data_IF_253806841041
#
_entry.id   IF_253806841041
#
_cell.length_a   1.000
_cell.length_b   1.000
_cell.length_c   1.000
_cell.angle_alpha   90.00
_cell.angle_beta   90.00
_cell.angle_gamma   90.00
#
_symmetry.space_group_name_H-M   'P 1'
#
loop_
_entity.id
_entity.type
_entity.pdbx_description
1 polymer ?
#
# COMPACT_ATOMS: atom_id res chain seq x y z
N UNK A 1 19.89 -23.00 16.88
CA UNK A 1 19.86 -22.57 15.63
C UNK A 1 19.27 -22.52 14.21
N UNK A 2 17.96 -22.07 14.16
CA UNK A 2 17.56 -22.71 12.61
C UNK A 2 18.15 -21.82 11.57
N UNK A 3 18.90 -22.76 10.91
CA UNK A 3 19.69 -22.15 9.40
C UNK A 3 18.29 -21.72 8.83
N UNK A 4 18.39 -20.63 8.25
CA UNK A 4 17.09 -19.53 7.76
C UNK A 4 17.42 -20.89 6.00
N UNK A 5 16.22 -21.81 5.73
CA UNK A 5 16.18 -21.75 4.48
C UNK A 5 16.68 -20.68 3.45
N UNK A 6 17.10 -21.30 2.28
CA UNK A 6 17.58 -20.32 1.31
C UNK A 6 16.47 -19.43 0.87
N UNK A 7 16.02 -18.18 0.62
CA UNK A 7 15.02 -17.30 0.45
C UNK A 7 14.10 -17.35 -0.84
N UNK A 8 15.06 -17.98 -1.99
CA UNK A 8 14.76 -18.34 -2.94
C UNK A 8 13.48 -19.67 -3.59
N UNK A 9 13.35 -20.51 -2.54
CA UNK A 9 12.02 -21.69 -2.08
C UNK A 9 11.33 -21.66 -1.56
N UNK A 10 10.33 -20.08 -0.80
CA UNK A 10 9.47 -19.81 0.35
C UNK A 10 8.28 -19.39 -0.59
N UNK A 11 7.34 -20.34 -0.92
CA UNK A 11 6.05 -19.91 -1.51
C UNK A 11 5.44 -18.76 -0.82
N UNK A 12 6.06 -18.42 0.41
CA UNK A 12 5.56 -17.30 0.84
C UNK A 12 5.96 -15.89 0.66
N UNK A 13 6.79 -16.00 -0.14
CA UNK A 13 7.68 -14.83 -0.71
C UNK A 13 8.10 -14.81 -2.33
N UNK A 14 7.94 -13.81 -2.54
CA UNK A 14 8.30 -13.62 -3.99
C UNK A 14 9.37 -12.33 -4.03
N UNK A 15 10.26 -12.41 -5.13
CA UNK A 15 11.32 -11.01 -4.67
C UNK A 15 10.73 -10.66 -6.39
N UNK A 16 10.49 -9.08 -5.70
CA UNK A 16 10.39 -8.45 -7.20
C UNK A 16 11.17 -7.02 -7.37
N UNK A 17 12.08 -6.97 -8.31
CA UNK A 17 13.57 -6.03 -8.57
C UNK A 17 14.09 -5.88 -7.02
N UNK A 18 14.35 -7.28 -6.85
CA UNK A 18 15.65 -7.52 -5.47
C UNK A 18 14.81 -7.21 -3.55
N UNK A 19 13.28 -7.08 -3.86
CA UNK A 19 12.28 -6.37 -2.80
C UNK A 19 11.81 -7.42 -2.47
N UNK A 20 11.75 -8.07 -1.24
CA UNK A 20 10.32 -9.17 -0.73
C UNK A 20 9.17 -8.74 -0.81
N UNK A 21 8.44 -9.45 -1.52
CA UNK A 21 6.98 -9.13 -1.35
C UNK A 21 6.13 -10.45 -1.07
N UNK A 22 5.05 -10.12 -0.38
CA UNK A 22 4.04 -11.89 0.26
C UNK A 22 4.10 -12.15 -1.49
N UNK A 23 4.09 -13.63 -0.96
CA UNK A 23 3.94 -14.50 -2.64
C UNK A 23 2.72 -15.56 -2.41
N UNK A 24 1.49 -14.28 -2.37
CA UNK A 24 0.00 -14.71 -2.85
C UNK A 24 -0.53 -14.58 -3.53
N UNK A 25 -1.84 -14.68 -4.06
CA UNK A 25 -2.32 -14.66 -5.18
C UNK A 25 -2.98 -13.29 -5.55
N UNK A 26 -3.14 -12.25 -4.49
CA UNK A 26 -3.55 -10.66 -4.48
C UNK A 26 -2.16 -9.87 -4.20
N UNK A 27 -0.97 -10.39 -4.98
CA UNK A 27 0.11 -9.62 -4.86
C UNK A 27 0.81 -10.21 -6.36
N UNK A 28 0.40 -10.23 -7.35
CA UNK A 28 0.96 -10.71 -8.63
C UNK A 28 2.05 -9.72 -8.98
N UNK A 29 3.44 -10.63 -9.40
CA UNK A 29 4.66 -9.60 -9.90
C UNK A 29 4.51 -9.24 -11.37
N UNK A 30 3.16 -8.62 -11.79
CA UNK A 30 3.20 -8.49 -12.63
C UNK A 30 2.23 -6.72 -12.47
N UNK A 31 1.42 -7.09 -11.50
CA UNK A 31 0.93 -5.96 -11.00
C UNK A 31 2.31 -5.04 -10.03
N UNK A 32 3.00 -5.43 -9.22
CA UNK A 32 3.84 -5.17 -8.58
C UNK A 32 5.23 -4.00 -9.31
N UNK A 33 5.18 -4.56 -10.16
CA UNK A 33 6.32 -3.83 -11.09
C UNK A 33 5.09 -2.67 -12.05
N UNK A 34 4.13 -2.81 -12.52
CA UNK A 34 3.61 -1.83 -13.02
C UNK A 34 3.29 -0.46 -12.18
N UNK A 35 2.75 -0.98 -10.92
CA UNK A 35 2.59 -0.34 -9.92
C UNK A 35 4.16 0.50 -8.98
N UNK A 36 5.08 -0.34 -9.43
CA UNK A 36 6.62 0.51 -9.08
C UNK A 36 7.13 1.88 -10.39
N UNK A 37 6.53 1.32 -11.71
CA UNK A 37 6.38 2.23 -12.63
C UNK A 37 5.32 3.24 -12.76
N UNK A 38 5.11 3.25 -12.03
CA UNK A 38 3.42 3.99 -11.88
C UNK A 38 3.79 5.68 -11.59
N UNK A 39 3.53 6.36 -12.54
CA UNK A 39 3.64 7.75 -12.40
C UNK A 39 2.44 8.78 -11.98
N UNK A 40 2.58 8.74 -10.55
CA UNK A 40 1.31 9.95 -10.04
C UNK A 40 0.93 10.96 -10.89
N UNK A 41 -0.31 11.04 -10.79
CA UNK A 41 -1.08 12.69 -11.56
C UNK A 41 -0.92 13.53 -10.50
N UNK A 42 -1.30 14.79 -11.27
CA UNK A 42 -1.02 15.83 -10.09
C UNK A 42 -2.68 15.80 -10.01
N UNK A 43 -2.17 16.37 -8.37
CA UNK A 43 -3.60 16.44 -7.18
C UNK A 43 -3.73 14.85 -6.97
N UNK A 44 -2.91 13.81 -7.13
CA UNK A 44 -3.74 13.07 -6.66
C UNK A 44 -2.92 13.05 -4.89
N UNK A 45 -3.55 11.99 -4.54
CA UNK A 45 -3.64 12.16 -2.68
C UNK A 45 -3.02 10.70 -1.96
N UNK A 46 -1.73 10.26 -1.86
CA UNK A 46 -1.24 9.13 -1.88
C UNK A 46 -0.87 9.27 -0.56
N UNK A 47 -1.41 7.55 0.40
CA UNK A 47 -0.90 7.16 1.64
C UNK A 47 0.40 6.36 1.32
N UNK A 48 1.49 6.67 2.19
CA UNK A 48 2.71 5.60 1.72
C UNK A 48 3.13 5.35 3.46
N UNK A 49 3.23 4.11 3.49
CA UNK A 49 3.31 3.58 4.77
C UNK A 49 4.33 2.59 4.89
N UNK A 50 5.08 1.92 5.59
CA UNK A 50 5.19 0.37 6.41
C UNK A 50 4.07 0.01 6.36
N UNK A 51 3.46 -1.33 6.50
CA UNK A 51 2.70 -2.23 6.76
C UNK A 51 2.54 -2.72 8.38
N UNK A 52 1.31 -1.84 9.09
CA UNK A 52 1.00 -1.59 10.04
C UNK A 52 1.47 -1.03 10.92
N UNK A 53 2.23 0.66 10.80
CA UNK A 53 1.66 1.77 11.03
C UNK A 53 1.15 2.54 10.75
N UNK A 54 -0.18 2.76 11.32
CA UNK A 54 -1.41 2.64 10.74
C UNK A 54 -1.82 3.33 9.94
N UNK A 55 -2.08 3.06 8.85
CA UNK A 55 -2.37 3.17 7.21
C UNK A 55 -3.70 3.22 7.00
N UNK A 56 -4.82 2.31 7.92
CA UNK A 56 -5.92 2.32 7.65
C UNK A 56 -6.48 3.30 8.61
N UNK A 57 -6.28 4.65 9.80
CA UNK A 57 -6.24 4.87 10.04
C UNK A 57 -6.17 6.34 9.54
N UNK A 58 -5.22 6.60 8.81
CA UNK A 58 -4.68 7.66 8.26
C UNK A 58 -5.51 8.04 6.78
N UNK A 59 -5.86 6.29 6.56
CA UNK A 59 -7.03 7.14 4.82
C UNK A 59 -8.23 6.90 5.57
N UNK A 60 -8.75 6.56 6.33
CA UNK A 60 -10.17 7.20 7.10
C UNK A 60 -9.95 8.42 7.76
N UNK A 61 -8.38 9.06 7.48
CA UNK A 61 -9.29 10.97 8.08
C UNK A 61 -9.26 11.47 6.67
N UNK A 62 -8.07 10.89 5.96
CA UNK A 62 -8.18 11.35 4.68
C UNK A 62 -9.52 12.12 3.67
N UNK A 63 -10.27 10.29 3.95
CA UNK A 63 -11.79 10.17 3.33
C UNK A 63 -12.17 11.56 3.97
N UNK A 64 -12.59 11.39 5.24
CA UNK A 64 -13.17 12.37 5.84
C UNK A 64 -12.94 13.81 5.61
N UNK A 65 -11.51 14.55 5.78
CA UNK A 65 -11.05 15.55 5.16
C UNK A 65 -11.51 16.04 4.10
N UNK A 66 -11.80 14.84 2.74
CA UNK A 66 -11.79 15.15 1.35
C UNK A 66 -13.25 15.05 1.24
N UNK A 67 -14.18 14.50 2.30
CA UNK A 67 -15.49 14.52 1.91
C UNK A 67 -16.20 15.86 2.96
N UNK A 68 -15.57 16.20 3.90
CA UNK A 68 -15.43 17.52 4.91
C UNK A 68 -16.95 16.62 5.87
N UNK A 69 -16.56 15.24 6.28
CA UNK A 69 -17.20 14.70 7.05
C UNK A 69 -18.47 13.58 6.52
N UNK A 70 -19.10 14.09 5.38
CA UNK A 70 -19.91 13.02 4.44
C UNK A 70 -19.61 12.17 4.76
N UNK A 71 -18.14 11.57 4.29
CA UNK A 71 -18.81 9.85 3.69
C UNK A 71 -17.69 9.08 4.87
N UNK A 72 -17.97 8.28 5.39
CA UNK A 72 -17.95 7.22 6.60
C UNK A 72 -18.08 5.60 5.90
N UNK A 73 -16.98 5.36 4.54
CA UNK A 73 -17.25 3.85 4.58
C UNK A 73 -17.13 2.45 4.97
N UNK A 74 -17.42 2.24 4.77
CA UNK A 74 -17.50 -0.11 5.54
C UNK A 74 -16.08 0.16 5.09
N UNK A 75 -15.61 -0.81 6.06
CA UNK A 75 -14.13 -1.37 5.72
C UNK A 75 -13.98 -2.01 4.50
N UNK A 76 -14.86 -2.88 4.02
CA UNK A 76 -14.92 -3.41 3.19
C UNK A 76 -15.13 -2.74 1.22
N UNK A 77 -15.72 -1.51 1.82
CA UNK A 77 -15.70 -0.55 0.46
C UNK A 77 -14.70 0.26 0.44
N UNK A 78 -13.54 0.30 1.37
CA UNK A 78 -12.39 1.38 1.73
C UNK A 78 -11.50 1.35 0.36
N UNK A 79 -11.49 -0.09 -0.35
CA UNK A 79 -10.37 -0.39 -1.40
C UNK A 79 -11.21 0.14 -2.21
N UNK A 80 -12.17 0.30 -2.54
CA UNK A 80 -13.16 0.90 -3.83
C UNK A 80 -12.58 2.68 -3.89
N UNK A 81 -12.94 3.25 -3.10
CA UNK A 81 -12.46 4.40 -2.41
C UNK A 81 -11.26 5.01 -2.46
N UNK A 82 -10.19 4.11 -2.05
CA UNK A 82 -8.68 4.26 -1.51
C UNK A 82 -7.93 3.12 -1.47
N UNK A 83 -7.78 2.80 -3.09
CA UNK A 83 -7.31 1.42 -3.24
C UNK A 83 -6.09 1.36 -2.83
N UNK A 84 -5.18 -0.05 -2.44
CA UNK A 84 -4.25 -0.33 -2.50
C UNK A 84 -3.74 -0.92 -3.80
N UNK A 85 -2.51 -0.17 -4.38
CA UNK A 85 -1.87 -0.40 -5.48
C UNK A 85 -1.68 -1.93 -6.26
N UNK A 86 -0.87 -2.38 -4.85
CA UNK A 86 -0.24 -3.72 -5.12
C UNK A 86 -1.47 -4.75 -5.14
N UNK A 87 -2.77 -4.50 -4.60
CA UNK A 87 -3.42 -5.79 -4.70
C UNK A 87 -3.78 -5.18 -6.01
N UNK A 88 -4.90 -3.91 -6.28
CA UNK A 88 -5.37 -3.62 -6.91
C UNK A 88 -5.01 -3.44 -8.48
N UNK A 89 -4.01 -2.72 -8.66
CA UNK A 89 -3.02 -2.61 -9.94
C UNK A 89 -3.95 -0.62 -10.41
N UNK A 90 -3.09 -0.51 -11.74
CA UNK A 90 -2.77 0.87 -11.98
C UNK A 90 -4.32 1.25 -12.39
N UNK A 91 -4.82 0.04 -13.27
CA UNK A 91 -5.81 0.10 -14.16
C UNK A 91 -7.46 0.56 -12.90
N UNK A 92 -7.32 0.07 -12.11
CA UNK A 92 -8.47 0.47 -10.65
C UNK A 92 -8.04 1.76 -10.28
N UNK A 93 -6.88 2.06 -10.17
CA UNK A 93 -6.57 3.27 -9.59
C UNK A 93 -7.04 4.97 -11.02
N UNK A 94 -7.16 4.41 -12.32
CA UNK A 94 -7.38 4.76 -13.41
C UNK A 94 -8.78 5.16 -14.02
N UNK A 95 -9.69 3.86 -13.42
CA UNK A 95 -11.07 4.14 -13.63
C UNK A 95 -11.36 5.36 -12.42
N UNK A 96 -10.93 5.44 -11.61
CA UNK A 96 -11.45 6.64 -10.71
C UNK A 96 -11.65 8.22 -11.25
N UNK A 97 -12.12 9.22 -10.49
CA UNK A 97 -12.26 10.73 -10.83
C UNK A 97 -11.21 11.34 -9.83
N UNK A 98 -10.86 11.97 -10.34
CA UNK A 98 -9.96 12.88 -9.94
C UNK A 98 -10.55 13.49 -8.51
N UNK A 99 -9.58 14.65 -7.30
CA UNK A 99 -8.39 14.21 -7.78
C UNK A 99 -8.74 12.57 -6.45
N UNK A 100 -7.72 11.66 -7.21
CA UNK A 100 -7.94 9.85 -6.72
C UNK A 100 -7.04 10.18 -5.26
N UNK A 101 -7.43 9.14 -4.86
CA UNK A 101 -7.15 8.41 -3.55
C UNK A 101 -6.32 6.94 -3.23
N UNK A 102 -5.27 6.94 -3.24
CA UNK A 102 -4.24 5.41 -2.74
C UNK A 102 -3.30 5.04 -2.20
N UNK A 103 -3.21 3.89 -1.73
CA UNK A 103 -2.08 3.82 -0.67
C UNK A 103 -1.55 2.84 -1.22
N UNK A 104 -0.33 2.35 -0.88
CA UNK A 104 1.07 1.64 -0.79
C UNK A 104 1.76 1.26 -0.05
N UNK A 105 2.62 -0.08 -0.07
CA UNK A 105 3.47 -0.02 1.06
C UNK A 105 4.85 -0.16 0.35
N UNK A 106 5.11 0.02 -1.29
CA UNK A 106 6.65 -0.01 -1.95
C UNK A 106 7.46 1.06 -0.87
N UNK A 107 8.37 0.41 -0.99
CA UNK A 107 9.42 1.37 -0.58
C UNK A 107 10.27 2.49 -1.03
N UNK A 108 10.12 3.47 -0.80
CA UNK A 108 10.80 4.96 -1.64
C UNK A 108 11.61 4.82 -2.58
N UNK A 109 12.47 4.07 -2.89
CA UNK A 109 13.17 3.62 -4.00
C UNK A 109 12.63 3.21 -5.31
N UNK A 110 11.51 2.62 -4.80
CA UNK A 110 10.56 1.95 -5.76
C UNK A 110 9.18 2.61 -6.41
N UNK A 111 9.67 3.95 -6.01
CA UNK A 111 8.21 4.06 -6.37
C UNK A 111 8.88 5.61 -7.59
N UNK A 112 7.35 6.14 -8.74
CA UNK A 112 8.14 7.40 -9.27
C UNK A 112 6.95 8.52 -8.10
N UNK A 113 7.65 9.72 -8.59
CA UNK A 113 7.50 10.73 -7.79
C UNK A 113 6.78 11.84 -8.76
N UNK A 114 5.93 12.66 -8.50
CA UNK A 114 4.89 13.94 -9.14
C UNK A 114 5.06 14.85 -8.04
N UNK A 115 5.73 16.09 -8.05
CA UNK A 115 5.53 16.87 -7.26
C UNK A 115 4.14 17.94 -7.17
N UNK A 116 3.35 17.59 -8.15
CA UNK A 116 1.92 18.10 -8.06
C UNK A 116 1.34 17.00 -6.92
N UNK A 117 1.94 16.08 -7.22
CA UNK A 117 1.13 14.90 -5.78
C UNK A 117 1.41 15.45 -4.57
N UNK A 118 -0.26 14.81 -3.66
CA UNK A 118 0.38 14.80 -1.98
C UNK A 118 0.30 13.65 -1.84
N UNK A 119 1.79 13.39 -1.06
CA UNK A 119 1.90 11.88 -0.44
C UNK A 119 1.99 12.85 1.23
N UNK A 120 1.19 11.56 2.27
CA UNK A 120 1.43 11.32 3.57
C UNK A 120 1.62 10.34 3.69
N UNK A 121 2.90 10.62 4.59
CA UNK A 121 3.89 8.84 5.00
C UNK A 121 3.59 8.73 6.29
N UNK A 122 3.54 7.85 6.98
CA UNK A 122 2.90 7.39 8.24
C UNK A 122 3.68 6.39 9.01
N UNK A 123 4.57 6.59 10.42
CA UNK A 123 5.64 5.73 10.47
C UNK A 123 5.09 5.39 12.04
N UNK A 124 5.25 4.53 12.28
CA UNK A 124 5.11 4.11 14.05
C UNK A 124 6.44 3.32 14.29
N UNK A 125 6.44 3.90 15.56
CA UNK A 125 7.46 2.89 16.55
C UNK A 125 8.12 1.52 15.83
N UNK A 126 9.18 1.25 15.75
CA UNK A 126 9.17 -0.32 15.06
C UNK A 126 8.90 -1.02 16.04
N UNK A 127 9.12 -1.18 17.56
CA UNK A 127 8.28 -2.38 18.56
C UNK A 127 7.00 -2.82 18.52
N UNK A 128 6.58 -1.72 18.66
CA UNK A 128 4.70 -1.65 18.18
C UNK A 128 4.57 -2.14 16.89
N UNK A 129 4.97 -1.71 15.78
CA UNK A 129 4.87 -2.31 14.41
C UNK A 129 5.02 -3.88 14.62
N UNK A 130 6.27 -4.42 15.02
CA UNK A 130 6.69 -5.79 15.12
C UNK A 130 5.42 -6.52 15.65
N UNK A 131 4.81 -6.28 16.53
CA UNK A 131 3.80 -6.67 17.18
C UNK A 131 2.48 -6.76 16.81
N UNK A 132 2.31 -5.82 15.76
CA UNK A 132 0.90 -5.27 15.29
C UNK A 132 1.05 -6.37 14.00
N UNK A 133 2.07 -6.36 13.81
CA UNK A 133 2.38 -7.27 12.38
C UNK A 133 2.33 -8.41 12.37
N UNK A 134 3.13 -9.04 13.56
CA UNK A 134 2.62 -10.53 14.35
C UNK A 134 1.83 -10.80 14.34
N UNK A 135 0.54 -10.18 15.04
CA UNK A 135 -0.82 -10.34 15.18
C UNK A 135 -1.69 -10.27 14.09
N UNK A 136 -1.32 -9.57 13.12
CA UNK A 136 -1.45 -9.50 11.58
C UNK A 136 -1.69 -10.61 10.75
N UNK A 137 -0.28 -11.14 10.80
CA UNK A 137 0.18 -12.86 9.98
C UNK A 137 -0.38 -14.04 10.85
N UNK A 138 -0.46 -13.85 11.77
CA UNK A 138 -1.60 -15.07 12.43
C UNK A 138 -2.81 -15.40 12.26
N UNK A 139 -3.47 -14.21 11.99
CA UNK A 139 -5.29 -14.45 11.62
C UNK A 139 -5.15 -14.71 10.21
#
# INVERSE_FOLDING_TARGET
>A
MAVAKHPENNPYVQFVRGYPFPGSVWFKKEVLEDVMDYIPNQGDIIVASYPKTGTTWLQYIVVQIKSKGELFPKSEDMDKIFPYMERTGVDVLNSLKSPRMYMHHLPYNLIQKNDKAKVLYIYRRPEDTLVSYYHFSRN
#
